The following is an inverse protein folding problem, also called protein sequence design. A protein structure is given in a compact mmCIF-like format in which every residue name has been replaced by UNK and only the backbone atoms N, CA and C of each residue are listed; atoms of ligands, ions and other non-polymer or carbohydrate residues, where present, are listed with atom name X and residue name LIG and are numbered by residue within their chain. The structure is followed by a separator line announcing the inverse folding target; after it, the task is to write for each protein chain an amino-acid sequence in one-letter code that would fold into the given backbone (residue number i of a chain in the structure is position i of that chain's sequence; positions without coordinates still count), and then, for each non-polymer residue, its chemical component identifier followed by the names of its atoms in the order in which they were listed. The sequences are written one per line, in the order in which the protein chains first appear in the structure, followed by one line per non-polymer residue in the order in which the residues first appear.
data_IF_090469607710
#
_entry.id   IF_090469607710
#
_cell.length_a   1.000
_cell.length_b   1.000
_cell.length_c   1.000
_cell.angle_alpha   90.00
_cell.angle_beta   90.00
_cell.angle_gamma   90.00
#
_symmetry.space_group_name_H-M   'P 1'
#
loop_
_entity.id
_entity.type
_entity.pdbx_description
1 polymer ?
#
# COMPACT_ATOMS: atom_id res chain seq x y z
N UNK A 1 -11.74 -31.58 -0.92
CA UNK A 1 -12.12 -30.01 -0.47
C UNK A 1 -11.35 -28.64 -1.54
N UNK A 2 -12.70 -28.42 -1.97
CA UNK A 2 -13.13 -28.14 -2.93
C UNK A 2 -12.29 -26.77 -2.77
N UNK A 3 -10.92 -25.85 -2.80
CA UNK A 3 -10.45 -24.88 -2.96
C UNK A 3 -11.40 -23.83 -4.31
N UNK A 4 -11.89 -22.89 -3.34
CA UNK A 4 -12.65 -22.21 -3.89
C UNK A 4 -11.95 -20.86 -4.04
N UNK A 5 -11.62 -20.06 -4.97
CA UNK A 5 -10.68 -18.50 -4.99
C UNK A 5 -11.97 -17.35 -4.82
N UNK A 6 -13.44 -17.64 -4.97
CA UNK A 6 -14.15 -16.36 -4.50
C UNK A 6 -14.41 -16.29 -3.08
N UNK A 7 -13.84 -17.26 -1.97
CA UNK A 7 -14.28 -16.47 -0.68
C UNK A 7 -12.99 -15.42 -0.33
N UNK A 8 -11.31 -15.21 -1.34
CA UNK A 8 -10.69 -14.63 -0.91
C UNK A 8 -11.13 -13.33 -1.60
N UNK A 9 -11.71 -13.59 -2.76
CA UNK A 9 -12.09 -11.96 -3.41
C UNK A 9 -12.90 -11.07 -2.64
N UNK A 10 -12.63 -10.78 -1.22
CA UNK A 10 -13.02 -9.91 -0.16
C UNK A 10 -12.54 -8.70 -1.74
N UNK A 11 -13.94 -8.24 -2.65
CA UNK A 11 -13.98 -6.59 -3.08
C UNK A 11 -13.34 -6.15 -1.88
N UNK A 12 -11.98 -5.20 -1.80
CA UNK A 12 -11.93 -4.56 -0.66
C UNK A 12 -12.70 -3.13 -1.63
N UNK A 13 -13.59 -2.78 -0.46
CA UNK A 13 -14.36 -1.85 -0.20
C UNK A 13 -13.40 -0.85 -0.27
N UNK A 14 -12.62 -0.44 -1.12
CA UNK A 14 -11.52 0.62 -1.54
C UNK A 14 -12.35 2.32 -1.10
N UNK A 15 -12.32 1.83 0.08
CA UNK A 15 -13.10 3.65 0.33
C UNK A 15 -12.24 4.20 -0.23
N UNK A 16 -12.54 5.24 -1.45
CA UNK A 16 -11.96 6.02 -2.00
C UNK A 16 -11.27 7.39 -1.58
N UNK A 17 -9.59 6.98 -0.86
CA UNK A 17 -9.35 7.43 0.01
C UNK A 17 -8.91 9.05 -1.05
N UNK A 18 -9.56 10.15 -0.64
CA UNK A 18 -10.29 11.48 -1.44
C UNK A 18 -8.70 12.08 -0.82
N UNK A 19 -8.38 12.76 -1.89
CA UNK A 19 -7.33 13.78 -1.84
C UNK A 19 -7.36 14.66 -1.11
N UNK A 20 -6.10 15.08 -0.59
CA UNK A 20 -6.08 15.98 0.26
C UNK A 20 -6.56 17.31 -0.03
N UNK A 21 -6.29 17.51 -1.69
CA UNK A 21 -6.90 18.70 -2.32
C UNK A 21 -8.66 18.40 -2.45
N UNK A 22 -8.90 17.43 -2.67
CA UNK A 22 -10.64 17.56 -3.16
C UNK A 22 -11.62 17.26 -1.24
N UNK A 23 -11.72 19.26 -1.45
CA UNK A 23 -12.10 19.72 -0.49
C UNK A 23 -13.90 19.86 -0.46
N UNK A 24 -13.68 20.33 -1.70
CA UNK A 24 -15.19 20.60 -2.06
C UNK A 24 -16.27 19.81 -2.65
N UNK A 25 -17.34 19.22 -2.34
CA UNK A 25 -18.46 18.29 -2.76
C UNK A 25 -18.59 18.53 -4.52
N UNK A 26 -18.17 19.82 -5.20
CA UNK A 26 -17.75 19.05 -6.85
C UNK A 26 -16.84 18.56 -6.92
N UNK A 27 -15.75 19.28 -6.26
CA UNK A 27 -14.36 18.49 -6.38
C UNK A 27 -14.29 17.16 -6.44
N UNK A 28 -14.80 16.78 -5.71
CA UNK A 28 -15.15 15.11 -5.27
C UNK A 28 -15.58 14.52 -5.52
N UNK A 29 -17.03 14.54 -6.52
CA UNK A 29 -17.87 14.30 -7.77
C UNK A 29 -16.76 14.29 -8.58
N UNK A 30 -16.46 15.11 -9.31
CA UNK A 30 -15.36 15.14 -10.34
C UNK A 30 -14.47 14.51 -10.38
N UNK A 31 -13.61 14.21 -8.84
CA UNK A 31 -12.40 13.48 -9.01
C UNK A 31 -13.10 11.94 -8.95
N UNK A 32 -14.67 11.26 -8.46
CA UNK A 32 -14.81 10.28 -8.47
C UNK A 32 -14.84 10.25 -9.75
N UNK A 33 -16.07 10.52 -10.36
CA UNK A 33 -16.11 10.44 -11.57
C UNK A 33 -14.87 10.00 -12.75
N UNK A 34 -14.16 11.00 -12.48
CA UNK A 34 -13.04 10.48 -13.44
C UNK A 34 -12.20 9.50 -13.27
N UNK A 35 -11.74 9.13 -12.39
CA UNK A 35 -11.45 7.93 -11.91
C UNK A 35 -12.61 6.97 -12.24
N UNK A 36 -13.72 6.67 -12.18
CA UNK A 36 -15.00 5.37 -12.77
C UNK A 36 -14.76 5.81 -14.58
N UNK A 37 -14.90 7.08 -14.93
CA UNK A 37 -14.32 7.09 -16.52
C UNK A 37 -12.56 6.36 -16.78
N UNK A 38 -11.88 6.70 -15.82
CA UNK A 38 -10.48 5.83 -16.48
C UNK A 38 -10.75 4.67 -16.59
N UNK A 39 -11.69 3.76 -15.41
CA UNK A 39 -11.93 2.32 -15.28
C UNK A 39 -12.62 1.80 -16.39
N UNK A 40 -13.45 2.70 -17.27
CA UNK A 40 -13.76 2.47 -18.39
C UNK A 40 -13.34 2.59 -19.56
N UNK A 41 -12.40 3.59 -19.81
CA UNK A 41 -11.82 3.72 -20.96
C UNK A 41 -10.86 2.15 -21.01
N UNK A 42 -10.15 1.97 -19.69
CA UNK A 42 -9.29 0.71 -19.50
C UNK A 42 -10.09 -0.51 -20.09
N UNK A 43 -11.08 -0.75 -19.66
CA UNK A 43 -11.99 -1.92 -19.85
C UNK A 43 -12.34 -1.73 -21.59
N UNK A 44 -12.66 -0.76 -21.91
CA UNK A 44 -12.81 -0.53 -23.73
C UNK A 44 -11.40 -0.74 -24.33
N UNK A 45 -10.11 -0.16 -23.09
CA UNK A 45 -9.04 -0.82 -23.91
C UNK A 45 -8.81 -1.97 -24.32
N UNK A 46 -8.93 -2.57 -23.55
CA UNK A 46 -9.28 -4.30 -23.67
C UNK A 46 -9.82 -5.10 -24.47
N UNK A 47 -11.10 -4.46 -25.08
CA UNK A 47 -12.34 -4.51 -26.00
C UNK A 47 -11.82 -4.74 -27.37
N UNK A 48 -11.90 -2.90 -27.29
CA UNK A 48 -11.73 -2.39 -28.71
C UNK A 48 -10.28 -2.26 -29.78
N UNK A 49 -10.23 -3.00 -30.96
CA UNK A 49 -9.36 -3.21 -32.09
C UNK A 49 -8.63 -1.75 -32.25
N UNK A 50 -9.68 -1.00 -32.06
CA UNK A 50 -9.03 0.54 -32.55
C UNK A 50 -10.02 1.41 -32.10
N UNK A 51 -9.49 2.63 -31.35
CA UNK A 51 -9.92 3.35 -30.27
C UNK A 51 -9.89 4.79 -30.71
N UNK A 52 -10.22 5.56 -31.15
CA UNK A 52 -9.95 6.98 -31.64
C UNK A 52 -9.09 7.90 -30.33
N UNK A 53 -8.62 8.67 -30.79
CA UNK A 53 -7.70 9.46 -29.55
C UNK A 53 -8.50 9.90 -28.51
N UNK A 54 -9.84 10.45 -29.15
CA UNK A 54 -10.85 11.21 -28.04
C UNK A 54 -11.15 10.52 -26.96
N UNK A 55 -11.37 9.01 -27.34
CA UNK A 55 -12.02 8.02 -26.52
C UNK A 55 -10.80 6.78 -25.82
N UNK A 56 -9.54 7.73 -25.49
CA UNK A 56 -8.24 6.98 -25.14
C UNK A 56 -8.30 8.25 -23.89
N UNK A 57 -9.01 9.28 -23.70
CA UNK A 57 -8.78 9.99 -22.73
C UNK A 57 -9.62 10.41 -21.97
N UNK A 58 -9.55 11.26 -20.70
CA UNK A 58 -11.00 12.11 -19.98
C UNK A 58 -10.58 12.95 -20.80
N UNK A 59 -11.87 13.74 -20.78
CA UNK A 59 -12.05 15.05 -21.70
C UNK A 59 -13.05 15.79 -21.13
N UNK A 60 -12.31 17.09 -20.83
CA UNK A 60 -12.57 17.72 -19.37
C UNK A 60 -14.12 18.17 -20.04
N UNK A 61 -14.18 18.39 -20.79
CA UNK A 61 -15.55 18.80 -21.43
C UNK A 61 -16.64 17.70 -20.90
N UNK A 62 -16.83 17.02 -21.13
CA UNK A 62 -17.19 15.27 -21.14
C UNK A 62 -17.54 14.83 -19.14
N UNK A 63 -16.18 15.41 -18.50
CA UNK A 63 -16.56 15.35 -17.54
C UNK A 63 -17.52 16.00 -16.97
N UNK A 64 -17.03 17.68 -17.06
CA UNK A 64 -17.99 18.50 -16.69
C UNK A 64 -19.61 18.08 -16.77
N UNK A 65 -20.14 17.56 -17.90
CA UNK A 65 -21.02 17.29 -18.30
C UNK A 65 -22.01 16.06 -17.89
N UNK A 66 -21.02 15.26 -17.45
CA UNK A 66 -21.81 14.22 -16.29
C UNK A 66 -21.81 14.20 -14.92
N UNK A 67 -21.07 15.35 -14.72
CA UNK A 67 -20.77 16.11 -12.86
C UNK A 67 -22.09 17.35 -13.15
N UNK A 68 -22.78 17.66 -14.25
CA UNK A 68 -23.91 18.82 -14.10
C UNK A 68 -22.70 20.19 -13.85
N UNK A 69 -21.71 20.35 -14.13
CA UNK A 69 -20.84 21.35 -13.95
C UNK A 69 -20.22 22.29 -15.03
N UNK A 70 -20.44 23.45 -15.38
CA UNK A 70 -19.94 24.55 -16.27
C UNK A 70 -18.36 23.91 -16.47
N UNK A 71 -17.73 23.80 -17.80
CA UNK A 71 -16.82 23.59 -18.21
C UNK A 71 -15.96 25.15 -17.56
N UNK A 72 -16.42 25.96 -17.48
CA UNK A 72 -15.96 27.06 -16.90
C UNK A 72 -15.10 26.79 -15.57
N UNK A 73 -15.57 25.86 -14.67
CA UNK A 73 -15.17 25.71 -13.41
C UNK A 73 -13.65 24.87 -13.04
N UNK A 74 -13.60 24.05 -14.56
CA UNK A 74 -12.79 23.18 -14.20
C UNK A 74 -11.38 23.59 -15.28
N UNK A 75 -10.65 24.75 -14.79
CA UNK A 75 -9.76 25.77 -15.51
C UNK A 75 -8.64 25.26 -14.66
N UNK A 76 -7.30 25.60 -15.48
CA UNK A 76 -6.15 25.25 -14.33
C UNK A 76 -6.07 26.09 -13.33
N UNK A 77 -6.26 27.56 -13.51
CA UNK A 77 -6.48 28.58 -12.70
C UNK A 77 -7.42 28.20 -11.06
N UNK A 78 -8.77 27.55 -11.96
CA UNK A 78 -9.81 27.73 -10.49
C UNK A 78 -9.26 26.14 -9.97
N UNK A 79 -8.83 25.25 -10.62
CA UNK A 79 -9.19 23.58 -10.22
C UNK A 79 -7.98 23.21 -10.41
N UNK A 80 -6.77 23.46 -10.32
CA UNK A 80 -5.06 23.23 -10.75
C UNK A 80 -4.79 21.44 -10.45
N UNK A 81 -5.09 21.36 -9.20
CA UNK A 81 -4.94 19.90 -8.72
C UNK A 81 -5.38 19.28 -9.71
N UNK A 82 -6.96 19.17 -9.84
CA UNK A 82 -7.87 17.73 -10.42
C UNK A 82 -7.39 18.04 -12.04
N UNK A 83 -6.97 19.42 -12.73
CA UNK A 83 -6.24 19.22 -14.17
C UNK A 83 -4.91 18.71 -14.06
N UNK A 84 -4.06 18.57 -12.92
CA UNK A 84 -3.07 17.61 -13.04
C UNK A 84 -3.15 16.57 -12.87
N UNK A 85 -3.82 16.14 -11.91
CA UNK A 85 -4.10 14.64 -12.01
C UNK A 85 -5.27 14.02 -13.03
N UNK A 86 -6.13 14.89 -13.81
CA UNK A 86 -6.31 14.41 -15.24
C UNK A 86 -5.32 14.50 -16.26
N UNK A 87 -4.39 15.48 -15.88
CA UNK A 87 -3.49 15.27 -17.09
C UNK A 87 -2.47 13.84 -16.75
N UNK A 88 -2.39 13.89 -15.60
CA UNK A 88 -1.43 12.28 -14.98
C UNK A 88 -2.21 10.93 -15.54
N UNK A 89 -3.45 10.94 -14.92
CA UNK A 89 -3.99 9.83 -16.04
C UNK A 89 -4.37 9.58 -16.94
N UNK A 90 -4.47 10.81 -18.03
CA UNK A 90 -4.19 10.92 -19.34
C UNK A 90 -2.84 10.13 -19.95
N UNK A 91 -1.87 10.85 -19.07
CA UNK A 91 -0.63 10.34 -19.79
C UNK A 91 -0.89 8.68 -19.33
N UNK A 92 -0.99 7.95 -18.55
CA UNK A 92 -0.82 6.52 -18.08
C UNK A 92 -1.81 5.78 -18.75
N UNK A 93 -3.11 5.94 -19.13
CA UNK A 93 -3.66 5.76 -20.41
C UNK A 93 -3.29 5.74 -21.70
N UNK A 94 -2.64 6.93 -21.87
CA UNK A 94 -1.48 6.75 -22.97
C UNK A 94 -0.46 5.90 -23.08
N UNK A 95 -0.15 5.59 -22.09
CA UNK A 95 1.31 4.34 -21.90
C UNK A 95 0.53 3.06 -22.14
N UNK A 96 -0.10 3.21 -21.19
CA UNK A 96 -1.65 1.71 -21.25
C UNK A 96 -1.60 1.25 -22.33
N UNK A 97 -2.55 2.19 -23.51
CA UNK A 97 -2.84 2.24 -24.97
C UNK A 97 -1.57 1.77 -25.71
N UNK A 98 -0.59 2.28 -25.28
CA UNK A 98 0.54 2.39 -26.38
C UNK A 98 1.26 0.95 -26.14
N UNK A 99 1.23 0.59 -25.06
CA UNK A 99 1.94 -1.07 -24.19
C UNK A 99 0.76 -1.92 -25.15
N UNK A 100 -0.93 -2.08 -24.57
CA UNK A 100 -1.53 -2.81 -25.08
C UNK A 100 -1.48 -2.97 -27.10
N UNK A 101 -1.38 -1.98 -27.68
CA UNK A 101 -1.38 -1.69 -28.80
C UNK A 101 -0.09 -2.43 -29.18
N UNK A 102 1.36 -2.46 -28.51
CA UNK A 102 2.20 -2.77 -29.05
C UNK A 102 2.28 -4.65 -28.74
N UNK A 103 1.32 -5.06 -28.16
CA UNK A 103 1.13 -6.65 -27.15
C UNK A 103 0.31 -6.97 -28.97
N UNK A 104 -0.63 -6.12 -28.85
CA UNK A 104 -1.61 -6.54 -29.47
C UNK A 104 -1.00 -6.40 -31.39
N UNK A 105 0.20 -6.88 -31.29
CA UNK A 105 1.08 -7.22 -32.92
C UNK A 105 0.36 -6.69 -33.90
N UNK A 106 1.07 -5.29 -34.19
CA UNK A 106 0.69 -5.17 -35.56
C UNK A 106 1.44 -6.82 -36.12
N UNK A 107 0.37 -7.06 -37.56
CA UNK A 107 0.96 -7.79 -38.19
C UNK A 107 1.67 -7.55 -38.95
N UNK A 108 3.10 -8.32 -38.80
CA UNK A 108 4.51 -7.78 -39.72
C UNK A 108 5.45 -8.78 -39.06
N UNK A 109 5.98 -9.32 -37.89
CA UNK A 109 6.72 -9.89 -37.79
C UNK A 109 6.44 -10.76 -36.08
N UNK A 110 6.35 -12.30 -35.89
CA UNK A 110 6.60 -13.07 -35.31
C UNK A 110 7.80 -12.77 -34.83
N UNK A 111 7.98 -12.80 -33.41
CA UNK A 111 9.38 -12.88 -32.59
C UNK A 111 9.56 -14.51 -32.65
N UNK A 112 11.17 -14.02 -33.34
CA UNK A 112 11.80 -15.40 -34.27
C UNK A 112 11.84 -16.52 -32.37
N UNK A 113 12.51 -17.44 -32.85
CA UNK A 113 11.89 -18.52 -31.34
C UNK A 113 13.63 -18.34 -30.23
N UNK A 114 14.45 -17.31 -31.19
CA UNK A 114 15.69 -16.81 -30.44
C UNK A 114 15.13 -15.86 -29.32
N UNK A 115 14.29 -14.43 -30.15
CA UNK A 115 14.10 -13.84 -29.30
C UNK A 115 13.28 -13.96 -28.44
N UNK A 116 12.61 -14.67 -28.21
CA UNK A 116 11.03 -15.27 -27.38
C UNK A 116 12.24 -15.98 -26.20
N UNK A 117 13.06 -16.61 -26.50
CA UNK A 117 13.92 -17.57 -25.59
C UNK A 117 14.33 -16.30 -25.08
N UNK A 118 14.91 -15.16 -25.29
CA UNK A 118 15.83 -14.30 -24.70
C UNK A 118 15.23 -13.24 -23.74
N UNK A 119 13.48 -13.15 -23.97
CA UNK A 119 13.05 -12.41 -23.64
C UNK A 119 12.33 -13.02 -21.98
N UNK A 120 12.24 -14.58 -22.38
CA UNK A 120 11.55 -16.14 -21.75
C UNK A 120 12.89 -16.20 -20.29
N UNK A 121 13.96 -15.80 -20.98
CA UNK A 121 14.91 -15.89 -19.76
C UNK A 121 15.43 -14.89 -19.24
N UNK A 122 15.27 -13.42 -19.87
CA UNK A 122 15.17 -12.52 -18.98
C UNK A 122 13.72 -12.22 -17.83
N UNK A 123 12.62 -12.36 -18.32
CA UNK A 123 11.50 -13.14 -17.24
C UNK A 123 11.61 -13.52 -16.38
N UNK A 124 12.45 -14.77 -16.20
CA UNK A 124 12.88 -15.78 -15.73
C UNK A 124 13.25 -15.92 -14.80
N UNK A 125 14.57 -14.51 -15.23
CA UNK A 125 15.88 -13.94 -13.85
C UNK A 125 14.95 -12.70 -13.16
N UNK A 126 14.07 -12.21 -13.58
CA UNK A 126 13.34 -11.25 -13.10
C UNK A 126 12.31 -11.70 -12.02
N UNK A 127 11.66 -12.70 -12.31
CA UNK A 127 10.86 -13.34 -11.55
C UNK A 127 11.83 -14.10 -10.29
N UNK A 128 12.99 -14.54 -10.33
CA UNK A 128 13.98 -14.96 -9.36
C UNK A 128 14.58 -14.26 -8.54
N UNK A 129 14.92 -13.01 -8.96
CA UNK A 129 15.32 -12.17 -8.37
C UNK A 129 14.02 -10.78 -7.35
N UNK A 130 12.97 -11.50 -8.20
CA UNK A 130 11.93 -10.10 -7.35
C UNK A 130 11.17 -11.95 -6.25
N UNK A 131 11.33 -13.11 -6.15
CA UNK A 131 11.24 -14.06 -5.25
C UNK A 131 12.05 -14.08 -4.13
N UNK A 132 13.24 -13.55 -4.91
CA UNK A 132 14.76 -13.57 -3.39
C UNK A 132 14.43 -11.97 -2.71
N UNK A 133 13.65 -11.20 -3.48
CA UNK A 133 14.24 -10.23 -2.34
C UNK A 133 12.77 -9.93 -1.76
N UNK A 134 11.38 -10.36 -2.28
CA UNK A 134 10.37 -11.02 -1.26
C UNK A 134 10.50 -11.65 -0.03
N UNK A 135 11.74 -12.85 -0.31
CA UNK A 135 11.97 -13.48 0.43
C UNK A 135 12.51 -13.10 1.87
N UNK A 136 13.75 -12.32 1.21
CA UNK A 136 14.29 -11.54 2.13
C UNK A 136 13.43 -10.23 3.10
N UNK A 137 12.75 -9.74 2.57
CA UNK A 137 11.38 -8.91 3.11
C UNK A 137 10.77 -9.64 4.10
N UNK A 138 10.31 -10.72 3.92
CA UNK A 138 9.71 -11.73 4.98
C UNK A 138 10.54 -12.00 6.05
N UNK A 139 11.81 -12.49 5.80
CA UNK A 139 13.06 -12.71 6.93
C UNK A 139 13.00 -11.85 7.93
N UNK A 140 13.41 -10.64 7.46
CA UNK A 140 13.34 -9.27 7.88
C UNK A 140 12.55 -8.97 8.81
N UNK A 141 11.58 -9.18 8.33
CA UNK A 141 9.96 -8.69 9.75
C UNK A 141 9.77 -9.54 10.57
N UNK A 142 10.08 -10.82 10.11
CA UNK A 142 9.85 -12.04 11.11
C UNK A 142 11.31 -12.18 11.98
N UNK A 143 12.30 -11.65 11.79
CA UNK A 143 13.32 -11.35 12.70
C UNK A 143 13.11 -10.19 13.49
N UNK A 144 12.68 -8.83 12.68
CA UNK A 144 11.83 -7.88 13.49
C UNK A 144 10.81 -8.18 14.89
N UNK A 145 10.25 -9.31 14.23
CA UNK A 145 8.65 -9.44 15.43
C UNK A 145 9.33 -10.20 16.31
N UNK A 146 10.17 -11.17 15.54
CA UNK A 146 11.08 -11.85 17.10
C UNK A 146 11.82 -10.91 17.83
N UNK A 147 12.63 -10.22 17.73
CA UNK A 147 13.52 -9.17 18.66
C UNK A 147 12.73 -8.35 19.21
N UNK A 148 11.35 -8.14 19.04
CA UNK A 148 10.36 -7.16 19.86
C UNK A 148 10.08 -8.31 20.35
N UNK A 149 9.45 -9.30 20.31
CA UNK A 149 9.48 -10.20 21.22
C UNK A 149 10.09 -10.50 22.14
N UNK A 150 11.56 -10.73 21.90
CA UNK A 150 12.81 -11.33 22.84
C UNK A 150 12.39 -9.84 23.90
N UNK A 151 12.73 -8.53 22.96
CA UNK A 151 13.08 -7.06 24.21
C UNK A 151 11.54 -7.56 24.84
N UNK A 152 10.16 -7.36 24.98
CA UNK A 152 9.16 -7.61 25.67
C UNK A 152 9.47 -8.37 27.12
N UNK A 153 9.63 -9.68 26.67
CA UNK A 153 10.44 -10.61 27.69
C UNK A 153 11.35 -10.31 28.13
N UNK A 154 12.37 -9.81 28.04
CA UNK A 154 13.15 -9.01 28.37
C UNK A 154 13.14 -8.06 29.81
N UNK A 155 11.75 -7.09 29.50
CA UNK A 155 11.27 -5.59 29.79
C UNK A 155 10.74 -6.47 31.17
N UNK A 156 9.47 -7.10 31.49
CA UNK A 156 9.28 -8.00 32.00
C UNK A 156 10.23 -8.64 32.81
N UNK A 157 11.29 -9.61 32.68
CA UNK A 157 11.81 -9.86 33.76
C UNK A 157 12.88 -9.23 34.62
N UNK A 158 13.21 -7.52 33.82
CA UNK A 158 13.93 -6.65 34.31
C UNK A 158 12.60 -6.10 35.83
N UNK A 159 11.14 -6.15 34.89
CA UNK A 159 10.48 -5.80 35.87
C UNK A 159 10.30 -6.99 37.44
N UNK A 160 10.30 -7.89 36.96
CA UNK A 160 10.46 -8.94 38.18
C UNK A 160 11.20 -9.03 38.82
N UNK A 161 12.44 -8.92 38.52
CA UNK A 161 13.75 -8.59 39.42
C UNK A 161 13.52 -7.30 40.16
N UNK A 162 13.32 -6.07 39.69
CA UNK A 162 13.78 -4.84 40.29
C UNK A 162 12.28 -5.11 41.79
N UNK A 163 11.24 -5.84 41.27
CA UNK A 163 10.32 -6.19 42.41
C UNK A 163 10.90 -6.94 43.35
N UNK A 164 11.59 -8.40 43.28
CA UNK A 164 12.18 -8.84 43.63
C UNK A 164 13.35 -8.73 45.06
N UNK A 165 13.79 -7.61 44.06
CA UNK A 165 14.97 -6.93 44.92
C UNK A 165 14.63 -5.69 45.98
N UNK A 166 13.31 -5.25 45.50
CA UNK A 166 12.56 -4.02 46.78
C UNK A 166 12.16 -4.81 47.84
N UNK A 167 11.47 -5.78 47.72
CA UNK A 167 10.63 -6.85 48.78
C UNK A 167 12.05 -7.33 49.49
N UNK A 168 12.98 -7.85 48.50
CA UNK A 168 14.22 -8.30 49.80
C UNK A 168 15.06 -7.34 50.58
N UNK A 169 14.97 -5.76 49.91
CA UNK A 169 15.76 -4.83 50.55
C UNK A 169 14.77 -4.68 51.49
N UNK A 170 13.69 -4.66 52.27
CA UNK A 170 12.49 -4.21 53.22
C UNK A 170 12.68 -5.32 54.02
N UNK A 171 12.99 -6.27 53.16
CA UNK A 171 12.87 -7.83 54.92
C UNK A 171 14.41 -7.59 54.85
N UNK A 172 15.57 -7.38 54.61
CA UNK A 172 16.62 -6.93 55.27
C UNK A 172 16.47 -6.30 55.98
N UNK A 173 15.81 -4.63 55.75
CA UNK A 173 15.55 -3.81 56.43
C UNK A 173 14.96 -3.92 57.82
N UNK A 174 13.82 -4.70 57.71
CA UNK A 174 12.90 -5.44 58.69
C UNK A 174 13.73 -5.75 59.92
N UNK A 175 14.77 -7.32 59.35
CA UNK A 175 15.71 -8.09 59.79
C UNK A 175 16.41 -7.15 60.96
N UNK A 176 16.75 -5.80 60.11
CA UNK A 176 17.81 -4.58 60.81
C UNK A 176 17.55 -4.55 61.67
N UNK A 177 15.89 -3.72 61.60
CA UNK A 177 15.48 -3.41 63.21
C UNK A 177 15.40 -4.28 63.95
N UNK A 178 14.82 -5.82 63.63
CA UNK A 178 14.58 -7.09 64.34
C UNK A 178 15.57 -7.08 65.39
N UNK A 179 17.17 -7.08 64.72
CA UNK A 179 18.43 -7.09 65.34
C UNK A 179 18.60 -5.96 66.36
N UNK A 180 18.57 -4.51 66.34
CA UNK A 180 19.05 -3.70 66.91
C UNK A 180 17.59 -3.65 68.04
N UNK A 181 16.88 -4.38 68.16
CA UNK A 181 15.31 -4.07 69.06
C UNK A 181 15.97 -5.66 70.36
N UNK A 182 16.71 -6.17 69.63
CA UNK A 182 17.39 -7.75 70.82
C UNK A 182 18.29 -7.45 70.62
N UNK A 183 19.46 -6.41 70.49
CA UNK A 183 20.76 -5.93 70.89
C UNK A 183 20.10 -4.88 72.09
N UNK A 184 19.15 -3.79 72.04
CA UNK A 184 19.29 -3.50 73.16
C UNK A 184 18.32 -4.14 74.40
N UNK A 185 17.47 -5.79 74.23
CA UNK A 185 16.93 -5.93 74.46
C UNK A 185 17.75 -6.99 76.10
N UNK A 186 19.25 -7.32 75.03
CA UNK A 186 19.82 -8.40 75.78
C UNK A 186 20.99 -7.37 76.76
N UNK A 187 20.93 -5.85 76.18
CA UNK A 187 22.01 -4.94 76.91
C UNK A 187 21.23 -4.22 78.41
N UNK A 188 20.16 -4.64 78.77
CA UNK A 188 19.00 -4.29 80.07
C UNK A 188 19.46 -5.49 80.77
#
# INVERSE_FOLDING_TARGET
MNFNLENYSKKKNVELQLPAWAKSNTTRNLYKKALEMSEEIKQQMLIQKDMPLKARKIVLRTLAALCNVSPSLITSRRQPDLITFINTINAELEDQWNSVKNTRTTSGRKLTKTELKTQFDAMKLEIEYLKNLRIAEAFTLAIRENLAESRSALIIQIQTLEIEISELRDENLNLKKLNRQLLTALNK
#
